data_IF_867014377095
#
_entry.id   IF_867014377095
#
_cell.length_a   1.000
_cell.length_b   1.000
_cell.length_c   1.000
_cell.angle_alpha   90.00
_cell.angle_beta   90.00
_cell.angle_gamma   90.00
#
_symmetry.space_group_name_H-M   'P 1'
#
loop_
_entity.id
_entity.type
_entity.pdbx_description
1 polymer ?
#
# COMPACT_ATOMS: atom_id res chain seq x y z
N UNK A 1 5.53 0.87 -48.75
CA UNK A 1 5.35 0.44 -47.20
C UNK A 1 6.52 0.60 -46.24
N UNK A 2 7.87 0.43 -47.13
CA UNK A 2 8.83 0.74 -46.04
C UNK A 2 8.60 2.03 -45.24
N UNK A 3 8.82 2.99 -45.75
CA UNK A 3 8.29 4.20 -44.91
C UNK A 3 7.71 4.25 -43.89
N UNK A 4 6.50 3.62 -44.20
CA UNK A 4 5.26 3.43 -42.75
C UNK A 4 5.65 2.43 -42.11
N UNK A 5 6.68 1.64 -42.10
CA UNK A 5 7.03 0.70 -41.28
C UNK A 5 8.32 1.38 -40.48
N UNK A 6 8.94 2.20 -40.80
CA UNK A 6 10.29 3.08 -40.20
C UNK A 6 9.42 4.16 -39.60
N UNK A 7 8.59 4.92 -39.93
CA UNK A 7 7.33 5.52 -38.88
C UNK A 7 7.15 4.88 -37.91
N UNK A 8 6.33 4.00 -37.76
CA UNK A 8 5.83 3.05 -36.95
C UNK A 8 6.88 2.40 -35.60
N UNK A 9 8.21 2.23 -36.38
CA UNK A 9 9.37 1.74 -35.18
C UNK A 9 9.54 3.14 -34.73
N UNK A 10 9.86 3.81 -35.42
CA UNK A 10 10.23 5.65 -34.61
C UNK A 10 9.28 5.67 -33.92
N UNK A 11 7.85 5.65 -33.87
CA UNK A 11 6.89 6.34 -32.84
C UNK A 11 6.76 4.88 -31.41
N UNK A 12 7.00 3.58 -31.88
CA UNK A 12 7.14 2.96 -30.94
C UNK A 12 8.75 3.13 -30.23
N UNK A 13 9.82 3.22 -30.25
CA UNK A 13 10.97 3.37 -29.88
C UNK A 13 11.12 5.03 -28.59
N UNK A 14 10.08 6.05 -29.70
CA UNK A 14 9.81 7.46 -28.66
C UNK A 14 9.01 7.21 -27.82
N UNK A 15 7.70 5.86 -27.49
CA UNK A 15 7.44 5.76 -26.50
C UNK A 15 7.82 4.96 -25.65
N UNK A 16 8.54 4.06 -25.73
CA UNK A 16 9.69 3.43 -24.40
C UNK A 16 10.74 4.12 -23.83
N UNK A 17 10.94 5.03 -24.77
CA UNK A 17 11.82 6.67 -24.00
C UNK A 17 11.23 7.03 -22.88
N UNK A 18 9.98 7.50 -22.97
CA UNK A 18 9.84 7.90 -21.67
C UNK A 18 8.50 6.91 -20.99
N UNK A 19 8.79 6.24 -21.15
CA UNK A 19 7.61 4.98 -19.90
C UNK A 19 9.19 4.44 -19.69
N UNK A 20 10.12 4.52 -18.93
CA UNK A 20 11.26 4.48 -17.92
C UNK A 20 10.50 5.00 -16.38
N UNK A 21 10.42 3.69 -15.88
CA UNK A 21 10.47 3.91 -14.55
C UNK A 21 11.20 5.13 -13.79
N UNK A 22 11.16 5.76 -13.04
CA UNK A 22 11.81 6.46 -11.99
C UNK A 22 12.78 5.75 -11.28
N UNK A 23 14.08 5.97 -11.00
CA UNK A 23 15.11 5.15 -10.45
C UNK A 23 14.61 5.22 -8.92
N UNK A 24 14.17 6.27 -8.19
CA UNK A 24 13.74 5.89 -6.83
C UNK A 24 12.70 5.42 -6.70
N UNK A 25 11.76 5.39 -7.61
CA UNK A 25 10.37 4.46 -7.12
C UNK A 25 10.75 3.10 -7.95
N UNK A 26 11.84 2.56 -8.52
CA UNK A 26 12.48 1.45 -8.82
C UNK A 26 13.13 0.88 -7.40
N UNK A 27 14.15 1.71 -6.54
CA UNK A 27 14.82 1.25 -5.57
C UNK A 27 13.36 1.06 -3.97
N UNK A 28 12.50 1.80 -4.20
CA UNK A 28 11.21 1.43 -3.25
C UNK A 28 10.50 -0.16 -3.44
N UNK A 29 10.78 -0.50 -5.06
CA UNK A 29 10.14 -1.66 -5.30
C UNK A 29 11.04 -2.84 -5.10
N UNK A 30 11.85 -2.65 -5.17
CA UNK A 30 13.20 -3.76 -4.42
C UNK A 30 13.76 -3.91 -3.28
N UNK A 31 13.16 -2.88 -2.32
CA UNK A 31 13.07 -2.97 -0.89
C UNK A 31 12.23 -3.87 -0.63
N UNK A 32 12.86 -5.43 0.33
CA UNK A 32 11.99 -6.08 0.54
C UNK A 32 11.47 -6.17 2.11
N UNK A 33 11.31 -4.88 2.75
CA UNK A 33 10.62 -4.10 3.49
C UNK A 33 8.82 -3.86 3.49
N UNK A 34 9.22 -3.32 2.24
CA UNK A 34 8.19 -2.65 1.41
C UNK A 34 7.22 -3.73 0.60
N UNK A 35 7.73 -4.80 0.75
CA UNK A 35 7.14 -6.14 0.02
C UNK A 35 5.88 -6.73 0.43
N UNK A 36 4.30 -6.49 -0.70
CA UNK A 36 2.93 -6.99 -0.31
C UNK A 36 3.16 -8.45 0.50
N UNK A 37 3.85 -9.18 -0.74
CA UNK A 37 3.74 -10.82 -0.11
C UNK A 37 4.19 -11.06 1.35
N UNK A 38 4.78 -9.99 2.06
CA UNK A 38 4.97 -10.18 3.74
C UNK A 38 4.18 -9.08 4.61
N UNK A 39 2.88 -8.53 3.91
CA UNK A 39 2.16 -7.97 4.46
C UNK A 39 1.18 -9.00 5.45
N UNK A 40 0.79 -8.36 7.14
CA UNK A 40 0.12 -9.48 7.71
C UNK A 40 -0.82 -8.81 8.53
N UNK A 41 -2.21 -9.00 8.47
CA UNK A 41 -3.01 -8.62 9.18
C UNK A 41 -3.49 -9.00 10.62
N UNK A 42 -3.33 -8.28 12.03
CA UNK A 42 -4.38 -9.37 13.04
C UNK A 42 -4.88 -8.39 13.72
N UNK A 43 -5.72 -9.02 14.95
CA UNK A 43 -6.35 -7.67 15.87
C UNK A 43 -5.51 -7.56 17.09
N UNK A 44 -5.34 -6.83 17.22
CA UNK A 44 -4.86 -6.39 18.85
C UNK A 44 -5.75 -6.09 19.47
N UNK A 45 -5.53 -7.14 20.46
CA UNK A 45 -6.69 -7.26 21.93
C UNK A 45 -6.19 -6.75 23.05
N UNK A 46 -6.66 -5.79 23.64
CA UNK A 46 -5.95 -5.50 24.96
C UNK A 46 -6.70 -4.60 25.91
N UNK A 47 -7.50 -4.90 27.13
CA UNK A 47 -8.47 -4.66 28.28
C UNK A 47 -9.63 -4.62 27.39
N UNK A 48 -10.29 -3.34 27.49
CA UNK A 48 -11.82 -3.10 26.87
C UNK A 48 -11.70 -2.98 25.36
N UNK A 49 -10.60 -2.59 24.51
CA UNK A 49 -10.33 -1.91 23.51
C UNK A 49 -9.51 -3.14 22.39
N UNK A 50 -10.31 -3.46 21.13
CA UNK A 50 -9.65 -3.94 20.35
C UNK A 50 -10.10 -3.19 18.67
N UNK A 51 -9.12 -3.82 18.10
CA UNK A 51 -8.39 -3.43 16.62
C UNK A 51 -7.90 -4.01 15.81
N UNK A 52 -8.12 -3.77 14.87
CA UNK A 52 -7.18 -4.42 13.61
C UNK A 52 -5.55 -3.74 13.11
N UNK A 53 -5.00 -4.04 12.87
CA UNK A 53 -3.91 -4.24 12.82
C UNK A 53 -3.28 -5.00 11.61
N UNK A 54 -2.01 -4.28 10.46
CA UNK A 54 -1.20 -4.51 9.82
C UNK A 54 0.14 -4.35 10.12
N UNK A 55 1.07 -5.00 9.68
CA UNK A 55 2.57 -4.74 9.89
C UNK A 55 3.32 -3.50 9.03
N UNK A 56 2.25 -2.90 8.33
CA UNK A 56 2.61 -1.51 7.53
C UNK A 56 2.86 -0.45 8.41
N UNK A 57 1.96 -0.94 9.84
CA UNK A 57 2.16 0.70 10.82
C UNK A 57 0.65 0.94 10.87
N UNK A 58 -0.36 0.34 9.49
CA UNK A 58 -1.60 0.63 9.92
C UNK A 58 -2.33 -0.10 10.91
N UNK A 59 -3.06 0.91 11.98
CA UNK A 59 -3.91 0.75 13.43
C UNK A 59 -5.78 0.97 12.29
N UNK A 60 -6.38 -0.35 12.56
CA UNK A 60 -7.86 -0.08 12.56
C UNK A 60 -7.92 0.23 10.90
N UNK A 61 -9.07 -0.18 10.08
CA UNK A 61 -8.98 0.07 8.84
C UNK A 61 -10.92 0.12 8.78
N UNK A 62 -12.10 0.81 8.33
CA UNK A 62 -12.58 0.74 7.69
C UNK A 62 -13.10 0.40 6.56
N UNK A 63 -13.92 -0.52 6.40
CA UNK A 63 -15.23 -0.88 7.13
C UNK A 63 -15.31 -2.04 7.96
N UNK A 64 -13.82 -3.06 8.04
CA UNK A 64 -14.08 -3.89 8.65
C UNK A 64 -13.77 -3.88 9.99
N UNK A 65 -14.12 -5.39 10.41
CA UNK A 65 -14.10 -5.09 12.05
C UNK A 65 -12.77 -5.90 13.06
N UNK A 66 -12.72 -5.52 14.16
CA UNK A 66 -12.88 -4.35 14.60
C UNK A 66 -11.62 -3.03 14.10
N UNK A 67 -12.89 -1.99 14.33
CA UNK A 67 -11.70 -0.67 14.15
C UNK A 67 -11.84 0.48 15.34
N UNK A 68 -10.76 0.25 16.02
CA UNK A 68 -11.27 0.36 17.51
C UNK A 68 -12.08 1.01 18.05
N UNK A 69 -12.38 -0.19 18.07
CA UNK A 69 -13.38 -1.09 19.22
C UNK A 69 -13.53 -0.92 20.58
N UNK A 70 -14.69 -0.09 21.36
CA UNK A 70 -14.57 0.17 22.56
C UNK A 70 -15.82 0.84 23.15
N UNK A 71 -16.36 -0.09 24.21
CA UNK A 71 -15.71 -1.42 24.30
C UNK A 71 -15.57 -2.83 23.76
N UNK A 72 -14.76 -3.49 24.19
CA UNK A 72 -14.09 -4.55 22.98
C UNK A 72 -16.06 -5.36 23.35
N UNK A 73 -16.41 -6.22 22.35
CA UNK A 73 -17.65 -7.18 22.28
C UNK A 73 -19.00 -5.93 21.97
N UNK A 74 -18.41 -4.68 22.18
CA UNK A 74 -20.00 -3.58 21.25
C UNK A 74 -20.36 -4.08 19.59
N UNK A 75 -19.03 -4.36 19.04
CA UNK A 75 -19.28 -3.82 17.35
C UNK A 75 -19.11 -2.92 17.04
N UNK A 76 -18.73 -1.89 17.87
CA UNK A 76 -18.98 -0.63 17.44
C UNK A 76 -17.61 0.26 16.49
N UNK A 77 -17.33 0.09 15.57
CA UNK A 77 -15.86 0.84 15.56
C UNK A 77 -15.89 2.50 15.67
N UNK A 78 -14.63 3.24 16.02
CA UNK A 78 -14.88 4.52 16.69
C UNK A 78 -13.24 5.12 15.80
N UNK A 79 -12.65 4.58 15.03
CA UNK A 79 -11.30 4.91 14.39
C UNK A 79 -11.36 4.42 12.59
N UNK A 80 -11.28 4.90 11.82
CA UNK A 80 -10.65 4.75 10.84
C UNK A 80 -9.20 4.75 10.60
N UNK A 81 -8.63 4.06 9.54
CA UNK A 81 -7.41 3.69 9.40
C UNK A 81 -6.70 4.66 9.91
N UNK A 82 -5.17 4.74 10.50
CA UNK A 82 -4.46 5.92 11.46
C UNK A 82 -3.16 4.49 11.03
N UNK A 83 -2.14 5.68 10.83
CA UNK A 83 -0.84 5.21 10.48
C UNK A 83 0.40 5.59 11.37
N UNK A 84 1.41 5.46 12.01
CA UNK A 84 2.58 6.06 12.19
C UNK A 84 3.23 7.17 11.50
N UNK A 85 3.36 8.24 11.75
CA UNK A 85 4.13 8.99 10.80
C UNK A 85 5.44 8.70 11.36
N UNK A 86 6.40 8.21 10.74
CA UNK A 86 8.19 8.65 11.24
C UNK A 86 8.88 9.97 10.70
N UNK A 87 9.25 10.48 11.46
CA UNK A 87 10.09 11.90 11.00
C UNK A 87 11.67 11.91 11.77
N UNK A 88 12.71 12.14 11.18
CA UNK A 88 13.76 12.04 11.64
C UNK A 88 14.20 13.98 11.40
#
# INVERSE_FOLDING_TARGET
MKNKITLLLFLVCGLTLFAQVDPQVQLYRDDERGNFRYERESIMDGNLVRTLFKNTTEIAHWPYQPSGEWPKGSGHPYIDGITVLIAA
#
